data_IF_654625429382
#
_entry.id   IF_654625429382
#
_cell.length_a   1.000
_cell.length_b   1.000
_cell.length_c   1.000
_cell.angle_alpha   90.00
_cell.angle_beta   90.00
_cell.angle_gamma   90.00
#
_symmetry.space_group_name_H-M   'P 1'
#
loop_
_entity.id
_entity.type
_entity.pdbx_description
1 polymer ?
#
# COMPACT_ATOMS: atom_id res chain seq x y z
N UNK A 1 -46.16 -3.61 6.13
CA UNK A 1 -44.59 -4.00 6.65
C UNK A 1 -44.61 -4.41 7.85
N UNK A 2 -44.64 -5.49 8.21
CA UNK A 2 -44.37 -6.56 9.27
C UNK A 2 -43.07 -6.08 10.56
N UNK A 3 -44.08 -6.00 11.92
CA UNK A 3 -42.98 -5.54 12.87
C UNK A 3 -41.79 -6.05 13.20
N UNK A 4 -41.50 -7.37 12.56
CA UNK A 4 -40.22 -8.44 12.68
C UNK A 4 -39.04 -7.21 11.79
N UNK A 5 -39.46 -7.11 10.78
CA UNK A 5 -38.79 -6.64 9.49
C UNK A 5 -37.91 -5.18 9.87
N UNK A 6 -39.08 -4.63 10.44
CA UNK A 6 -38.51 -2.73 10.90
C UNK A 6 -37.68 -2.81 12.34
N UNK A 7 -37.63 -3.84 13.34
CA UNK A 7 -36.53 -4.34 14.57
C UNK A 7 -35.48 -4.96 13.96
N UNK A 8 -35.58 -5.67 13.02
CA UNK A 8 -34.24 -6.10 12.49
C UNK A 8 -33.22 -5.27 11.54
N UNK A 9 -34.30 -4.28 10.60
CA UNK A 9 -33.59 -2.99 9.98
C UNK A 9 -33.31 -2.05 10.89
N UNK A 10 -33.59 -1.76 11.67
CA UNK A 10 -33.10 -0.67 13.10
C UNK A 10 -31.78 -1.54 14.01
N UNK A 11 -31.54 -2.71 13.95
CA UNK A 11 -30.38 -3.27 14.28
C UNK A 11 -29.46 -3.08 13.75
N UNK A 12 -29.60 -3.67 12.32
CA UNK A 12 -28.52 -3.75 10.99
C UNK A 12 -28.03 -2.46 10.42
N UNK A 13 -29.16 -1.09 10.28
CA UNK A 13 -28.47 -0.11 10.31
C UNK A 13 -28.86 0.90 10.72
N UNK A 14 -27.82 2.33 11.31
CA UNK A 14 -27.50 3.23 12.65
C UNK A 14 -28.55 4.16 11.60
N UNK A 15 -29.23 4.98 12.59
CA UNK A 15 -29.75 5.82 12.19
C UNK A 15 -28.68 7.31 11.29
N UNK A 16 -29.80 7.52 10.63
CA UNK A 16 -28.94 8.98 9.51
C UNK A 16 -27.95 9.87 10.37
N UNK A 17 -28.84 10.04 11.39
CA UNK A 17 -27.90 11.04 12.76
C UNK A 17 -26.75 10.23 13.31
N UNK A 18 -27.03 9.14 13.43
CA UNK A 18 -25.68 8.39 14.13
C UNK A 18 -24.82 8.25 12.96
N UNK A 19 -25.12 8.14 11.35
CA UNK A 19 -23.95 7.93 10.39
C UNK A 19 -23.57 9.56 10.28
N UNK A 20 -23.98 10.14 10.55
CA UNK A 20 -23.93 12.09 10.19
C UNK A 20 -22.70 12.12 11.41
N UNK A 21 -23.11 11.72 12.15
CA UNK A 21 -21.43 12.14 13.28
C UNK A 21 -20.37 11.08 13.17
N UNK A 22 -20.16 9.68 12.77
CA UNK A 22 -19.40 8.89 12.33
C UNK A 22 -19.00 9.48 10.62
N UNK A 23 -19.41 10.05 10.12
CA UNK A 23 -18.81 10.95 8.90
C UNK A 23 -17.85 12.16 9.36
N UNK A 24 -18.62 13.13 10.41
CA UNK A 24 -17.87 14.11 10.73
C UNK A 24 -16.81 13.60 11.41
N UNK A 25 -16.70 12.57 12.65
CA UNK A 25 -15.36 11.76 13.36
C UNK A 25 -14.23 11.62 12.57
N UNK A 26 -14.55 11.16 10.84
CA UNK A 26 -13.60 10.16 10.29
C UNK A 26 -13.36 11.54 9.62
N UNK A 27 -13.71 12.23 8.89
CA UNK A 27 -13.64 13.64 8.48
C UNK A 27 -12.35 14.28 8.88
N UNK A 28 -12.23 14.04 10.43
CA UNK A 28 -10.63 14.82 11.12
C UNK A 28 -9.09 13.83 10.62
N UNK A 29 -9.78 12.97 10.00
CA UNK A 29 -8.38 12.64 9.23
C UNK A 29 -8.80 13.43 7.56
N UNK A 30 -7.52 13.69 7.45
CA UNK A 30 -7.59 14.63 5.65
C UNK A 30 -7.69 13.70 5.01
N UNK A 31 -6.85 12.47 5.22
CA UNK A 31 -7.23 11.26 3.99
C UNK A 31 -8.22 10.61 3.80
N UNK A 32 -9.82 10.74 4.84
CA UNK A 32 -11.04 9.98 4.97
C UNK A 32 -11.71 11.79 3.96
N UNK A 33 -12.74 10.46 2.71
CA UNK A 33 -13.65 10.81 2.04
C UNK A 33 -14.58 10.38 1.67
N UNK A 34 -15.73 10.69 1.59
CA UNK A 34 -16.90 9.84 1.35
C UNK A 34 -17.14 9.64 0.34
N UNK A 35 -18.12 8.45 -0.23
CA UNK A 35 -18.38 7.75 -1.83
C UNK A 35 -18.64 8.83 -2.55
N UNK A 36 -20.06 10.00 -1.97
CA UNK A 36 -20.42 11.14 -2.48
C UNK A 36 -19.24 12.13 -2.93
N UNK A 37 -18.20 12.12 -2.11
CA UNK A 37 -17.08 13.20 -2.41
C UNK A 37 -16.44 12.77 -3.81
N UNK A 38 -15.82 11.47 -3.22
CA UNK A 38 -14.98 10.98 -4.70
C UNK A 38 -16.00 10.91 -5.92
N UNK A 39 -17.02 11.36 -5.75
CA UNK A 39 -18.33 11.26 -7.14
C UNK A 39 -18.43 12.88 -7.89
N UNK A 40 -18.72 13.50 -6.69
CA UNK A 40 -18.30 15.08 -7.51
C UNK A 40 -17.00 15.75 -8.21
N UNK A 41 -16.12 14.98 -7.65
CA UNK A 41 -14.82 15.31 -8.45
C UNK A 41 -14.45 14.06 -9.44
N UNK A 42 -14.32 14.49 -10.67
CA UNK A 42 -13.61 13.40 -11.56
C UNK A 42 -12.04 13.66 -11.26
N UNK A 43 -11.67 13.50 -10.57
CA UNK A 43 -10.56 12.96 -10.21
C UNK A 43 -10.68 11.56 -9.35
N UNK A 44 -9.98 10.35 -10.12
CA UNK A 44 -9.55 9.43 -9.48
C UNK A 44 -8.90 9.40 -7.40
N UNK A 45 -8.94 8.56 -6.83
CA UNK A 45 -8.53 8.69 -5.38
C UNK A 45 -7.44 8.83 -5.69
N UNK A 46 -6.63 10.20 -5.28
CA UNK A 46 -5.41 10.84 -5.43
C UNK A 46 -5.61 10.45 -3.51
N UNK A 47 -4.96 9.92 -2.93
CA UNK A 47 -3.88 9.41 -1.79
C UNK A 47 -2.51 10.13 -2.61
N UNK A 48 -2.81 11.39 -2.15
CA UNK A 48 -1.56 12.14 -2.13
C UNK A 48 -0.68 11.18 -1.40
N UNK A 49 -0.38 10.22 -1.48
CA UNK A 49 0.47 9.52 -0.87
C UNK A 49 2.00 10.45 -0.72
N UNK A 50 2.62 10.74 -0.03
CA UNK A 50 4.12 11.09 -0.52
C UNK A 50 5.25 10.27 -1.40
N UNK A 51 4.47 9.46 -2.16
CA UNK A 51 5.22 8.63 -3.03
C UNK A 51 6.60 9.68 -4.13
N UNK A 52 6.27 10.84 -4.20
CA UNK A 52 7.51 11.94 -4.28
C UNK A 52 8.47 12.07 -4.08
N UNK A 53 9.65 10.49 -4.01
CA UNK A 53 10.83 11.58 -3.16
C UNK A 53 11.27 13.07 -4.02
N UNK A 54 11.58 13.72 -3.07
CA UNK A 54 12.53 14.75 -3.20
C UNK A 54 14.23 14.40 -4.41
N UNK A 55 14.05 14.96 -5.26
CA UNK A 55 15.74 14.61 -5.89
C UNK A 55 16.78 14.89 -5.27
N UNK A 56 17.63 13.59 -5.13
CA UNK A 56 18.33 13.01 -4.57
C UNK A 56 18.50 12.58 -3.29
N UNK A 57 17.35 12.82 -2.45
CA UNK A 57 16.87 12.06 -1.40
C UNK A 57 16.45 9.92 -1.77
N UNK A 58 17.28 9.95 -0.99
CA UNK A 58 17.73 8.11 -1.32
C UNK A 58 16.79 7.21 0.08
N UNK A 59 15.65 6.74 -0.58
CA UNK A 59 14.88 5.72 0.10
C UNK A 59 15.40 4.30 0.02
N UNK A 60 15.41 4.09 1.38
CA UNK A 60 16.33 2.50 1.63
C UNK A 60 14.44 1.10 1.58
N UNK A 61 14.48 0.50 0.52
CA UNK A 61 13.61 -0.60 0.48
C UNK A 61 14.04 -1.66 1.32
N UNK A 62 13.41 -2.29 2.54
CA UNK A 62 13.64 -3.22 3.28
C UNK A 62 12.76 -4.41 3.40
N UNK A 63 13.19 -6.17 3.71
CA UNK A 63 12.45 -6.72 3.68
C UNK A 63 11.44 -6.39 4.51
N UNK A 64 10.18 -6.73 5.13
CA UNK A 64 9.09 -6.55 5.29
C UNK A 64 8.66 -7.45 6.81
N UNK A 65 8.43 -7.59 8.09
CA UNK A 65 8.06 -7.97 9.07
C UNK A 65 6.46 -9.06 8.26
N UNK A 66 6.32 -10.31 8.07
CA UNK A 66 5.67 -11.13 8.01
C UNK A 66 5.17 -11.87 9.20
N UNK A 67 5.77 -11.61 10.37
CA UNK A 67 5.36 -12.57 11.60
C UNK A 67 6.27 -14.15 11.39
N UNK A 68 5.42 -15.13 11.27
CA UNK A 68 5.86 -16.50 11.57
C UNK A 68 6.26 -16.66 9.92
N UNK A 69 6.53 -16.08 8.90
CA UNK A 69 7.17 -16.65 7.51
C UNK A 69 8.23 -16.67 7.38
N UNK A 70 8.98 -17.33 7.52
CA UNK A 70 10.42 -18.08 7.19
C UNK A 70 10.85 -18.67 5.96
N UNK A 71 12.89 -17.94 5.70
CA UNK A 71 12.86 -18.76 4.46
C UNK A 71 12.64 -18.43 3.17
N UNK A 72 12.80 -16.75 2.84
CA UNK A 72 12.27 -15.88 2.23
C UNK A 72 13.34 -15.60 1.32
N UNK A 73 13.16 -16.39 0.09
CA UNK A 73 14.62 -16.11 -0.88
C UNK A 73 14.15 -15.04 -1.69
N UNK A 74 14.53 -13.99 -2.64
CA UNK A 74 14.31 -13.17 -3.90
C UNK A 74 14.51 -13.89 -4.49
N UNK A 75 13.93 -14.50 -5.94
CA UNK A 75 14.33 -15.24 -7.17
C UNK A 75 14.09 -14.77 -8.23
N UNK A 76 13.48 -13.38 -8.63
CA UNK A 76 13.21 -12.76 -9.35
C UNK A 76 13.38 -11.11 -9.51
N UNK A 77 14.11 -10.42 -10.16
CA UNK A 77 13.96 -8.92 -10.04
C UNK A 77 13.44 -8.96 -11.05
N UNK A 78 12.14 -7.61 -12.05
CA UNK A 78 11.87 -7.01 -12.46
C UNK A 78 12.53 -5.67 -13.21
N UNK A 79 13.32 -5.25 -12.38
CA UNK A 79 13.83 -3.51 -12.31
C UNK A 79 15.31 -3.99 -12.47
N UNK A 80 16.40 -3.34 -13.09
CA UNK A 80 17.68 -2.91 -12.94
C UNK A 80 18.15 -1.86 -12.44
N UNK A 81 19.62 -1.97 -11.77
CA UNK A 81 19.85 -0.70 -11.51
C UNK A 81 19.85 0.27 -12.70
N UNK A 82 19.45 1.59 -13.04
CA UNK A 82 19.37 2.64 -13.40
C UNK A 82 17.85 3.04 -14.15
N UNK A 83 17.17 1.89 -13.83
CA UNK A 83 15.65 1.96 -14.42
C UNK A 83 14.69 3.03 -13.54
N UNK A 84 13.50 3.59 -13.66
CA UNK A 84 12.85 4.43 -13.46
C UNK A 84 11.89 3.56 -12.66
N UNK A 85 11.38 3.27 -11.60
CA UNK A 85 10.31 3.15 -10.90
C UNK A 85 9.38 3.87 -10.50
N UNK A 86 8.13 3.50 -10.35
CA UNK A 86 7.27 4.42 -10.35
C UNK A 86 6.39 3.82 -8.84
N UNK A 87 5.11 4.78 -8.29
CA UNK A 87 4.63 3.78 -7.16
C UNK A 87 3.63 3.07 -7.89
N UNK A 88 3.73 1.68 -6.89
CA UNK A 88 2.47 0.86 -7.70
C UNK A 88 3.52 0.00 -8.33
N UNK A 89 4.53 0.28 -8.84
CA UNK A 89 5.53 -1.12 -9.89
C UNK A 89 5.96 -2.50 -9.23
N UNK A 90 6.02 -3.88 -9.60
CA UNK A 90 6.15 -4.55 -8.99
C UNK A 90 7.52 -4.75 -9.41
N UNK A 91 8.20 -4.71 -8.80
CA UNK A 91 10.20 -4.96 -8.18
C UNK A 91 10.40 -6.31 -8.74
N UNK A 92 10.03 -6.75 -7.99
CA UNK A 92 10.91 -8.40 -7.54
C UNK A 92 10.12 -9.40 -6.87
N UNK A 93 10.00 -10.86 -7.03
CA UNK A 93 9.49 -11.68 -6.59
C UNK A 93 10.06 -12.09 -5.18
N UNK A 94 9.47 -12.82 -4.16
CA UNK A 94 9.94 -13.40 -3.09
C UNK A 94 9.45 -14.50 -2.88
N UNK A 95 9.76 -15.63 -2.26
CA UNK A 95 9.33 -16.90 -2.04
C UNK A 95 9.70 -17.45 -1.12
N UNK A 96 9.39 -18.62 -0.63
CA UNK A 96 9.32 -19.50 0.21
C UNK A 96 8.40 -20.50 -0.05
N UNK A 97 8.95 -22.12 0.68
CA UNK A 97 8.20 -23.63 0.06
C UNK A 97 6.62 -22.90 0.43
N UNK A 98 5.87 -22.28 0.99
CA UNK A 98 4.54 -22.39 1.44
C UNK A 98 3.61 -20.59 0.69
N UNK A 99 4.26 -19.75 0.28
CA UNK A 99 4.17 -18.55 -0.02
C UNK A 99 5.28 -17.88 -1.57
N UNK A 100 4.49 -17.53 -2.25
CA UNK A 100 5.18 -16.69 -3.51
C UNK A 100 4.42 -15.26 -3.39
N UNK A 101 4.97 -14.20 -3.17
CA UNK A 101 5.15 -12.30 -3.57
C UNK A 101 5.45 -12.09 -4.39
N UNK A 102 4.53 -11.04 -4.39
CA UNK A 102 5.15 -9.64 -5.69
C UNK A 102 5.51 -8.51 -4.94
N UNK A 103 6.63 -8.04 -4.60
CA UNK A 103 6.98 -6.71 -3.55
C UNK A 103 7.21 -5.48 -4.76
N UNK A 104 5.96 -4.63 -3.62
CA UNK A 104 5.30 -3.13 -4.84
C UNK A 104 6.10 -2.46 -4.55
N UNK A 105 6.63 -1.27 -4.88
CA UNK A 105 6.95 -0.18 -4.94
C UNK A 105 6.45 0.91 -4.20
N UNK A 106 6.53 1.55 -3.05
CA UNK A 106 6.07 2.52 -2.39
C UNK A 106 6.37 4.12 -2.37
N UNK A 107 7.38 4.14 -3.44
CA UNK A 107 7.98 5.14 -3.69
C UNK A 107 7.87 5.42 -5.46
N UNK A 108 8.35 6.51 -5.84
CA UNK A 108 8.89 6.89 -7.34
C UNK A 108 10.49 7.22 -7.25
N UNK A 109 10.46 6.91 -8.34
CA UNK A 109 12.76 6.87 -8.06
C UNK A 109 13.63 6.72 -9.70
N UNK A 110 14.67 6.31 -9.77
CA UNK A 110 14.97 5.85 -9.97
C UNK A 110 16.34 4.77 -9.08
N UNK A 111 15.78 3.45 -9.82
CA UNK A 111 16.80 2.37 -8.95
C UNK A 111 18.09 2.91 -9.16
N UNK A 112 18.97 2.65 -7.58
CA UNK A 112 20.53 2.87 -7.73
C UNK A 112 20.69 1.70 -7.23
N UNK A 113 20.45 0.78 -6.72
CA UNK A 113 21.11 -0.53 -5.82
C UNK A 113 19.92 -1.44 -5.45
N UNK A 114 20.06 -2.51 -6.18
CA UNK A 114 19.48 -3.70 -5.80
C UNK A 114 20.09 -5.15 -5.57
N UNK A 115 19.99 -6.04 -4.16
CA UNK A 115 20.56 -6.87 -4.08
C UNK A 115 20.57 -8.07 -5.09
N UNK A 116 21.43 -8.90 -4.77
CA UNK A 116 21.51 -10.25 -5.63
C UNK A 116 20.16 -11.12 -6.01
N UNK A 117 19.80 -11.53 -7.40
CA UNK A 117 19.03 -13.14 -7.04
C UNK A 117 19.61 -14.36 -6.62
N UNK A 118 18.24 -14.78 -5.70
CA UNK A 118 18.48 -16.39 -4.73
C UNK A 118 18.91 -15.67 -3.72
N UNK A 119 19.16 -14.41 -3.30
CA UNK A 119 19.31 -14.11 -1.94
C UNK A 119 18.39 -14.36 -0.98
N UNK A 120 18.58 -14.91 0.23
CA UNK A 120 18.51 -15.41 1.36
C UNK A 120 18.05 -13.97 2.28
N UNK A 121 16.72 -13.88 2.61
CA UNK A 121 15.92 -12.47 2.95
C UNK A 121 15.74 -12.83 4.81
N UNK A 122 16.20 -11.54 5.52
CA UNK A 122 15.91 -11.79 6.64
C UNK A 122 14.80 -10.19 7.12
N UNK A 123 14.15 -10.38 8.02
CA UNK A 123 12.95 -9.22 8.29
C UNK A 123 14.51 -7.81 8.50
N UNK A 124 13.58 -6.69 7.71
CA UNK A 124 14.41 -5.25 8.10
C UNK A 124 15.97 -5.51 7.20
N UNK A 125 16.12 -6.63 6.27
CA UNK A 125 17.19 -6.70 5.25
C UNK A 125 17.43 -5.65 4.11
N UNK A 126 17.86 -5.36 3.93
CA UNK A 126 18.06 -4.29 2.80
C UNK A 126 17.92 -4.41 1.18
N UNK A 127 17.08 -4.61 0.25
CA UNK A 127 16.73 -5.11 -0.80
C UNK A 127 16.82 -4.62 -1.98
N UNK A 128 16.47 -2.83 -1.94
CA UNK A 128 16.87 -2.30 -2.89
C UNK A 128 17.13 -0.65 -2.17
N UNK A 129 17.50 0.70 -3.21
CA UNK A 129 17.50 1.65 -2.65
C UNK A 129 17.35 2.46 -4.71
N UNK A 130 16.55 4.01 -4.17
CA UNK A 130 15.42 4.15 -4.93
C UNK A 130 15.81 5.86 -4.73
N UNK A 131 16.25 6.23 -6.11
CA UNK A 131 16.98 8.05 -5.12
C UNK A 131 15.64 8.69 -6.21
N UNK A 132 15.33 9.27 -5.49
CA UNK A 132 14.22 11.22 -6.03
C UNK A 132 14.81 11.39 -7.32
N UNK A 133 13.93 11.66 -8.30
CA UNK A 133 14.92 12.50 -9.39
C UNK A 133 13.28 13.63 -9.68
#
# INVERSE_FOLDING_TARGET
MNKIIKTIFSRLFPSQEKRDRLKNDLKVNSNFRTSEELEQNNSKPQLEHDSKLKTGHVETLTTPDLGNQKGLVLTKWYYKTGDIVKHGDILCRIENENLEMEYESFCEGKLIWCCENNKKLTVGMEICKIEGI
#
